data_IF_851759061790
#
_entry.id   IF_851759061790
#
_cell.length_a   1.000
_cell.length_b   1.000
_cell.length_c   1.000
_cell.angle_alpha   90.00
_cell.angle_beta   90.00
_cell.angle_gamma   90.00
#
_symmetry.space_group_name_H-M   'P 1'
#
loop_
_entity.id
_entity.type
_entity.pdbx_description
1 polymer ?
#
# COMPACT_ATOMS: atom_id res chain seq x y z
N UNK A 1 -40.36 16.38 -1.08
CA UNK A 1 -39.84 16.19 -1.22
C UNK A 1 -39.00 16.20 -0.79
N UNK A 2 -38.83 16.40 -0.76
CA UNK A 2 -38.21 17.13 0.02
C UNK A 2 -37.11 16.09 0.23
N UNK A 3 -37.35 16.05 0.93
CA UNK A 3 -36.11 15.14 1.52
C UNK A 3 -35.54 14.11 0.46
N UNK A 4 -36.36 14.45 -0.22
CA UNK A 4 -35.36 13.92 -0.57
C UNK A 4 -34.09 13.40 -0.91
N UNK A 5 -33.58 14.67 -0.76
CA UNK A 5 -32.40 14.49 -1.16
C UNK A 5 -31.88 14.53 -0.46
N UNK A 6 -31.78 14.29 0.41
CA UNK A 6 -30.72 13.83 0.53
C UNK A 6 -30.12 12.96 0.55
N UNK A 7 -30.59 12.08 0.37
CA UNK A 7 -30.18 11.03 0.04
C UNK A 7 -29.10 10.95 -0.50
N UNK A 8 -29.05 11.85 -1.51
CA UNK A 8 -27.79 11.97 -2.66
C UNK A 8 -26.57 11.50 -1.93
N UNK A 9 -26.73 12.59 -0.75
CA UNK A 9 -25.40 12.44 -0.31
C UNK A 9 -25.23 11.59 0.35
N UNK A 10 -26.26 10.56 0.78
CA UNK A 10 -25.23 9.61 1.21
C UNK A 10 -24.45 8.84 0.28
N UNK A 11 -24.61 8.58 -0.85
CA UNK A 11 -24.25 7.59 -1.71
C UNK A 11 -22.78 8.38 -2.25
N UNK A 12 -22.55 9.12 -1.80
CA UNK A 12 -21.13 9.96 -1.89
C UNK A 12 -20.23 9.61 -0.64
N UNK A 13 -20.67 9.37 0.38
CA UNK A 13 -19.67 8.86 1.19
C UNK A 13 -19.10 7.72 1.15
N UNK A 14 -20.26 6.44 0.66
CA UNK A 14 -19.96 5.03 0.50
C UNK A 14 -19.10 4.98 -0.04
N UNK A 15 -18.43 5.85 -0.73
CA UNK A 15 -17.46 5.03 -1.50
C UNK A 15 -16.01 5.48 -1.08
N UNK A 16 -15.87 6.30 0.04
CA UNK A 16 -14.38 7.08 -0.19
C UNK A 16 -14.36 5.62 0.74
N UNK A 17 -14.48 5.92 1.85
CA UNK A 17 -13.82 4.64 2.67
C UNK A 17 -12.90 3.34 2.20
N UNK A 18 -13.37 3.02 0.99
CA UNK A 18 -13.12 1.92 0.73
C UNK A 18 -11.73 1.50 0.54
N UNK A 19 -11.36 2.89 0.12
CA UNK A 19 -9.60 2.68 -0.66
C UNK A 19 -8.95 2.45 0.76
N UNK A 20 -9.12 3.31 1.78
CA UNK A 20 -8.31 2.89 3.08
C UNK A 20 -7.29 1.21 3.94
N UNK A 21 -7.86 0.39 3.09
CA UNK A 21 -7.49 -0.99 3.57
C UNK A 21 -5.95 -0.80 3.48
N UNK A 22 -5.01 -1.22 3.80
CA UNK A 22 -3.75 -1.91 3.73
C UNK A 22 -3.58 -3.20 2.93
N UNK A 23 -2.80 -3.96 2.36
CA UNK A 23 -2.71 -4.75 1.96
C UNK A 23 -1.75 -5.38 2.62
N UNK A 24 -1.58 -6.79 3.28
CA UNK A 24 -0.42 -7.54 3.66
C UNK A 24 -0.24 -8.59 3.16
N UNK A 25 0.58 -9.45 3.25
CA UNK A 25 1.28 -10.73 2.96
C UNK A 25 2.29 -11.18 4.22
N UNK A 26 1.76 -12.18 4.68
CA UNK A 26 2.31 -12.76 6.04
C UNK A 26 2.93 -14.35 5.32
N UNK A 27 4.05 -14.31 5.88
CA UNK A 27 4.86 -15.84 5.83
C UNK A 27 5.77 -15.90 7.33
N UNK A 28 4.76 -16.67 8.19
CA UNK A 28 5.53 -17.19 9.31
C UNK A 28 5.01 -15.75 10.30
N UNK A 29 5.84 -15.42 10.97
CA UNK A 29 5.82 -14.53 11.45
C UNK A 29 6.52 -12.98 11.09
N UNK A 30 6.88 -13.25 9.82
CA UNK A 30 7.30 -12.07 9.54
C UNK A 30 6.01 -11.44 8.21
N UNK A 31 6.04 -10.32 7.64
CA UNK A 31 4.48 -9.57 7.28
C UNK A 31 5.82 -8.56 6.42
N UNK A 32 4.88 -8.21 5.29
CA UNK A 32 4.79 -6.57 4.35
C UNK A 32 3.56 -5.81 4.59
N UNK A 33 3.77 -4.80 4.73
CA UNK A 33 2.40 -3.78 4.70
C UNK A 33 2.51 -3.24 3.32
N UNK A 34 1.43 -3.03 2.67
CA UNK A 34 1.58 -1.80 1.59
C UNK A 34 0.52 -0.78 1.95
N UNK A 35 0.58 0.43 1.57
CA UNK A 35 -0.31 0.91 2.30
C UNK A 35 -0.35 1.78 1.26
N UNK A 36 -1.35 2.44 0.55
CA UNK A 36 -2.15 3.60 -0.38
C UNK A 36 -1.59 5.05 -0.07
N UNK A 37 -1.08 5.52 0.90
CA UNK A 37 -0.39 6.59 1.38
C UNK A 37 1.06 6.78 -0.12
N UNK A 38 1.22 7.89 -0.49
CA UNK A 38 2.21 8.36 -1.08
C UNK A 38 3.80 8.10 -0.83
N UNK A 39 4.83 7.49 -1.30
CA UNK A 39 6.03 6.88 -0.87
C UNK A 39 6.53 8.25 -0.23
N UNK A 40 7.07 8.23 0.97
CA UNK A 40 8.15 9.64 1.22
C UNK A 40 9.18 9.12 1.66
N UNK A 41 10.02 8.24 1.30
CA UNK A 41 11.39 7.81 1.51
C UNK A 41 12.24 8.24 1.39
N UNK A 42 12.92 9.63 1.62
CA UNK A 42 14.05 9.95 0.81
C UNK A 42 15.27 8.59 0.12
N UNK A 43 15.40 8.07 0.99
CA UNK A 43 15.98 6.72 0.85
C UNK A 43 15.56 6.10 -0.32
N UNK A 44 14.55 5.66 -0.77
CA UNK A 44 13.95 4.87 -1.84
C UNK A 44 13.80 5.77 -2.98
N UNK A 45 13.03 6.80 -2.70
CA UNK A 45 13.08 7.94 -3.61
C UNK A 45 14.22 8.31 -4.90
N UNK A 46 15.21 8.43 -3.86
CA UNK A 46 16.65 8.62 -4.51
C UNK A 46 17.30 7.06 -5.61
N UNK A 47 16.10 6.43 -5.41
CA UNK A 47 16.87 4.75 -6.22
C UNK A 47 15.51 4.54 -7.23
N UNK A 48 14.64 5.51 -7.49
CA UNK A 48 13.94 5.55 -8.38
C UNK A 48 13.70 6.64 -9.44
N UNK A 49 13.64 6.17 -10.58
CA UNK A 49 13.70 7.50 -11.98
C UNK A 49 12.89 8.80 -11.82
N UNK A 50 12.82 9.93 -11.77
CA UNK A 50 11.92 11.25 -11.27
C UNK A 50 10.62 10.64 -12.19
N UNK A 51 10.72 10.52 -13.04
CA UNK A 51 9.43 10.25 -13.74
C UNK A 51 8.38 8.86 -12.87
N UNK A 52 9.01 8.08 -12.32
CA UNK A 52 7.94 6.95 -11.99
C UNK A 52 8.03 7.30 -10.05
N UNK A 53 8.29 8.33 -9.48
CA UNK A 53 8.07 8.48 -8.11
C UNK A 53 7.13 8.74 -7.85
N UNK A 54 6.11 9.33 -8.63
CA UNK A 54 4.80 9.29 -8.07
C UNK A 54 3.64 7.99 -8.43
N UNK A 55 4.17 7.23 -8.59
CA UNK A 55 4.00 5.70 -8.73
C UNK A 55 3.76 4.73 -7.71
N UNK A 56 5.11 4.94 -6.89
CA UNK A 56 4.91 4.09 -5.72
C UNK A 56 4.58 4.95 -4.50
N UNK A 57 4.30 3.99 -3.43
CA UNK A 57 3.18 4.20 -2.44
C UNK A 57 4.09 3.51 -0.87
N UNK A 58 3.79 3.66 0.06
CA UNK A 58 4.63 3.82 1.22
C UNK A 58 4.78 2.08 1.83
N UNK A 59 5.38 1.79 1.88
CA UNK A 59 5.51 -0.36 2.35
C UNK A 59 6.08 -0.12 3.81
N UNK A 60 6.29 -1.42 4.63
CA UNK A 60 6.92 -1.51 5.54
C UNK A 60 7.07 -3.15 5.64
N UNK A 61 7.81 -3.86 5.80
CA UNK A 61 7.81 -4.84 6.32
C UNK A 61 8.54 -5.18 7.83
N UNK A 62 8.01 -6.50 8.63
CA UNK A 62 8.84 -7.25 9.96
C UNK A 62 9.59 -8.00 9.40
N UNK A 63 10.89 -8.06 9.39
CA UNK A 63 11.60 -9.53 9.48
C UNK A 63 12.18 -9.72 10.96
N UNK A 64 12.05 -11.27 11.23
CA UNK A 64 12.65 -11.53 12.62
C UNK A 64 12.34 -10.44 12.97
N UNK A 65 11.42 -9.52 13.48
CA UNK A 65 11.39 -8.87 14.67
C UNK A 65 12.02 -7.51 14.68
N UNK A 66 12.25 -7.12 13.09
CA UNK A 66 13.25 -5.82 12.66
C UNK A 66 12.32 -5.26 11.78
N UNK A 67 11.56 -3.90 11.90
CA UNK A 67 11.30 -3.25 10.53
C UNK A 67 11.81 -2.94 9.68
N UNK A 68 11.75 -3.04 8.18
CA UNK A 68 12.03 -2.40 7.53
C UNK A 68 11.11 -1.08 6.53
N UNK A 69 11.80 -0.06 6.00
CA UNK A 69 10.47 0.86 5.34
C UNK A 69 10.99 0.53 4.19
N UNK A 70 10.13 0.96 2.79
CA UNK A 70 10.07 0.49 1.46
C UNK A 70 9.05 1.10 0.94
N UNK A 71 9.00 1.36 -0.67
CA UNK A 71 8.59 1.53 -0.82
C UNK A 71 7.64 0.63 -2.25
N UNK A 72 6.49 0.58 -3.04
CA UNK A 72 5.80 -0.31 -3.45
C UNK A 72 5.22 0.23 -4.69
N UNK A 73 4.96 -0.71 -5.72
CA UNK A 73 4.15 -0.23 -6.86
C UNK A 73 3.83 -1.40 -7.28
N UNK A 74 2.14 -1.55 -8.41
CA UNK A 74 1.95 -2.89 -9.28
C UNK A 74 2.91 -2.49 -10.24
N UNK A 75 3.21 -3.95 -10.25
CA UNK A 75 3.95 -4.64 -11.96
C UNK A 75 2.86 -5.68 -12.07
N UNK A 76 1.97 -5.18 -13.15
CA UNK A 76 1.24 -7.11 -13.76
C UNK A 76 0.70 -7.13 -12.70
N UNK A 77 0.94 -8.66 -12.57
CA UNK A 77 -0.07 -8.86 -11.27
C UNK A 77 1.14 -9.49 -9.88
N UNK A 78 1.70 -8.51 -10.02
CA UNK A 78 2.27 -8.50 -8.46
C UNK A 78 3.13 -7.39 -8.19
N UNK A 79 3.04 -6.93 -6.68
CA UNK A 79 3.98 -5.64 -6.03
C UNK A 79 5.55 -5.79 -6.20
N UNK A 80 5.75 -5.27 -6.55
CA UNK A 80 7.60 -4.43 -6.76
C UNK A 80 7.66 -3.63 -5.63
N UNK A 81 8.81 -4.11 -4.54
CA UNK A 81 9.05 -3.36 -3.54
C UNK A 81 10.48 -2.88 -3.76
N UNK A 82 10.96 -1.54 -3.17
CA UNK A 82 12.16 -0.95 -3.01
C UNK A 82 12.14 -0.94 -1.56
N UNK A 83 13.22 -1.40 -1.21
CA UNK A 83 13.71 -0.89 0.19
C UNK A 83 14.78 0.13 0.50
N UNK A 84 14.48 0.73 1.66
CA UNK A 84 15.68 1.68 2.28
C UNK A 84 16.97 1.40 1.85
N UNK A 85 17.75 -0.14 2.20
CA UNK A 85 18.82 -0.30 1.82
C UNK A 85 19.02 -1.02 0.50
N UNK A 86 18.00 -0.63 -0.47
CA UNK A 86 18.33 -0.85 -1.95
C UNK A 86 17.91 -2.05 -2.14
N UNK A 87 17.66 -3.22 -1.41
CA UNK A 87 17.08 -4.56 -1.54
C UNK A 87 16.06 -4.57 -2.00
N UNK A 88 15.60 -5.62 -2.90
CA UNK A 88 13.91 -5.57 -3.84
C UNK A 88 13.42 -6.51 -3.47
N UNK A 89 12.01 -6.48 -3.62
CA UNK A 89 10.82 -7.41 -3.03
C UNK A 89 9.69 -7.82 -4.32
N UNK A 90 9.29 -8.90 -4.62
CA UNK A 90 8.20 -8.84 -5.23
C UNK A 90 7.40 -9.72 -4.61
N UNK A 91 6.17 -9.49 -4.72
CA UNK A 91 4.82 -10.08 -3.99
C UNK A 91 3.53 -10.48 -4.60
N UNK A 92 3.95 -11.77 -5.25
CA UNK A 92 2.23 -12.13 -6.27
C UNK A 92 0.91 -11.44 -5.65
N UNK A 93 0.32 -10.63 -6.31
CA UNK A 93 -0.79 -10.42 -6.11
C UNK A 93 -1.66 -11.39 -5.22
N UNK A 94 -1.43 -12.55 -5.56
CA UNK A 94 -2.97 -13.54 -4.82
C UNK A 94 -2.13 -13.56 -3.43
N UNK A 95 -0.87 -13.54 -3.18
CA UNK A 95 -0.70 -13.63 -1.80
C UNK A 95 -1.20 -12.18 -1.07
N UNK A 96 -1.61 -10.96 -1.52
CA UNK A 96 -1.86 -10.20 -0.64
C UNK A 96 -3.46 -10.02 -0.11
N UNK A 97 -3.69 -9.46 0.79
CA UNK A 97 -4.95 -9.98 1.45
C UNK A 97 -5.19 -8.33 2.04
N UNK A 98 -6.53 -7.98 2.35
CA UNK A 98 -6.61 -6.63 2.87
C UNK A 98 -6.40 -7.05 4.55
N UNK A 99 -5.65 -6.22 4.94
CA UNK A 99 -5.75 -6.08 6.37
C UNK A 99 -6.92 -5.47 7.06
N UNK A 100 -7.82 -6.51 8.05
CA UNK A 100 -8.89 -6.11 8.25
C UNK A 100 -8.69 -5.88 9.63
N UNK A 101 -9.42 -4.44 9.90
CA UNK A 101 -9.29 -4.33 11.57
C UNK A 101 -10.07 -4.78 11.88
N UNK A 102 -10.25 -5.78 12.83
CA UNK A 102 -11.68 -5.94 13.41
C UNK A 102 -11.91 -5.46 14.29
#
# INVERSE_FOLDING_TARGET
>A
MKALVFCAALATLAAAPVFAQDLIARQGDDSVRLSDEACKSDLVLSRIAPGDAGEYHAASAMFQGQRFNACWRMMGNAAYLIYEDGDQGIIPAQELKPELSA
#
